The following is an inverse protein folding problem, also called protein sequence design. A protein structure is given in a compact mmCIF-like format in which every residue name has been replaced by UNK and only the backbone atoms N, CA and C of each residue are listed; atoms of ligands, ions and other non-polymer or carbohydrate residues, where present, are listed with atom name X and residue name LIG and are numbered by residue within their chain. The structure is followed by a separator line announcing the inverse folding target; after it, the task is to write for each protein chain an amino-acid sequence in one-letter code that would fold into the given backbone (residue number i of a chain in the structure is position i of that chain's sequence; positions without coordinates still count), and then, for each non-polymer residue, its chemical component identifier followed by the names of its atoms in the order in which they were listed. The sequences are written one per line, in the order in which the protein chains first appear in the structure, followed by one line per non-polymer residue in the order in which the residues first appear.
data_IF_133335362379
#
_entry.id   IF_133335362379
#
_cell.length_a   1.000
_cell.length_b   1.000
_cell.length_c   1.000
_cell.angle_alpha   90.00
_cell.angle_beta   90.00
_cell.angle_gamma   90.00
#
_symmetry.space_group_name_H-M   'P 1'
#
loop_
_entity.id
_entity.type
_entity.pdbx_description
1 polymer ?
#
# COMPACT_ATOMS: atom_id res chain seq x y z
N UNK A 1 1.86 12.75 -13.63
CA UNK A 1 1.08 12.67 -12.76
C UNK A 1 0.44 11.18 -13.05
N UNK A 2 0.21 10.77 -14.00
CA UNK A 2 -0.17 8.90 -14.50
C UNK A 2 1.67 8.33 -14.56
N UNK A 3 2.54 8.68 -15.20
CA UNK A 3 3.87 7.87 -15.54
C UNK A 3 4.60 8.23 -13.84
N UNK A 4 4.34 8.96 -12.54
CA UNK A 4 4.55 8.65 -11.43
C UNK A 4 3.91 8.08 -10.96
N UNK A 5 2.71 7.56 -10.76
CA UNK A 5 1.46 6.36 -10.41
C UNK A 5 2.41 5.47 -11.12
N UNK A 6 2.49 5.06 -11.84
CA UNK A 6 3.08 3.76 -13.12
C UNK A 6 4.37 3.47 -12.37
N UNK A 7 5.47 4.63 -11.65
CA UNK A 7 6.71 4.73 -11.31
C UNK A 7 6.55 3.95 -9.97
N UNK A 8 5.81 4.60 -8.66
CA UNK A 8 5.13 4.06 -7.91
C UNK A 8 4.93 2.38 -8.10
N UNK A 9 3.93 1.92 -8.67
CA UNK A 9 3.85 1.12 -8.62
C UNK A 9 4.82 -0.61 -9.08
N UNK A 10 5.61 0.34 -10.02
CA UNK A 10 6.65 -0.66 -10.70
C UNK A 10 7.59 -0.87 -9.34
N UNK A 11 7.69 0.65 -8.75
CA UNK A 11 8.63 0.22 -7.77
C UNK A 11 8.25 -0.58 -6.54
N UNK A 12 6.80 -0.35 -5.64
CA UNK A 12 6.23 -1.51 -4.94
C UNK A 12 6.15 -2.87 -5.32
N UNK A 13 6.19 -3.35 -6.66
CA UNK A 13 6.14 -4.48 -7.44
C UNK A 13 8.16 -5.00 -7.53
N UNK A 14 8.85 -4.39 -7.23
CA UNK A 14 9.99 -4.45 -7.32
C UNK A 14 10.86 -4.64 -5.96
N UNK A 15 9.96 -4.34 -4.91
CA UNK A 15 10.46 -4.29 -3.60
C UNK A 15 9.66 -5.12 -3.23
N UNK A 16 8.45 -5.78 -3.72
CA UNK A 16 7.52 -7.06 -3.39
C UNK A 16 8.19 -8.39 -3.52
N UNK A 17 9.23 -8.46 -5.15
CA UNK A 17 9.95 -9.50 -5.41
C UNK A 17 10.95 -9.40 -3.95
N UNK A 18 11.46 -8.42 -3.90
CA UNK A 18 12.95 -8.06 -2.79
C UNK A 18 12.44 -9.08 -1.51
N UNK A 19 11.34 -8.31 -1.03
CA UNK A 19 11.16 -8.81 0.05
C UNK A 19 10.40 -10.42 -0.20
N UNK A 20 9.79 -11.28 -0.96
CA UNK A 20 9.83 -12.47 -1.65
C UNK A 20 11.04 -13.65 -1.26
N UNK A 21 12.34 -12.75 -1.84
CA UNK A 21 13.40 -13.67 -1.96
C UNK A 21 14.17 -13.86 -0.77
N UNK A 22 13.80 -12.90 -0.02
CA UNK A 22 14.76 -13.11 1.74
C UNK A 22 13.24 -13.42 2.58
N UNK A 23 12.03 -13.88 1.95
CA UNK A 23 11.15 -14.45 2.76
C UNK A 23 10.27 -13.17 4.20
N UNK A 24 10.59 -12.30 3.40
CA UNK A 24 10.30 -11.16 4.86
C UNK A 24 8.67 -11.52 4.46
N UNK A 25 7.80 -12.04 5.39
CA UNK A 25 6.67 -12.39 5.20
C UNK A 25 5.61 -11.28 5.64
N UNK A 26 6.16 -10.52 6.21
CA UNK A 26 5.77 -9.24 6.88
C UNK A 26 5.26 -7.78 5.76
N UNK A 27 6.74 -7.74 5.07
CA UNK A 27 6.57 -7.30 3.94
C UNK A 27 6.21 -7.64 2.51
N UNK A 28 6.12 -8.45 2.32
CA UNK A 28 5.47 -9.50 1.39
C UNK A 28 3.50 -8.97 1.94
N UNK A 29 3.33 -9.54 2.69
CA UNK A 29 1.78 -9.03 3.32
C UNK A 29 1.59 -7.41 3.19
N UNK A 30 2.30 -6.63 3.52
CA UNK A 30 1.89 -5.25 3.14
C UNK A 30 2.17 -4.38 1.61
N UNK A 31 2.91 -5.07 1.35
CA UNK A 31 3.05 -4.54 -0.71
C UNK A 31 2.36 -5.05 -1.23
N UNK A 32 1.88 -6.43 -0.90
CA UNK A 32 0.05 -6.85 -1.48
C UNK A 32 -0.75 -6.24 -1.55
N UNK A 33 -0.81 -6.08 -0.04
CA UNK A 33 -2.24 -5.33 0.29
C UNK A 33 -2.17 -3.69 -0.30
N UNK A 34 -1.13 -2.97 -0.42
CA UNK A 34 -1.15 -1.82 -0.89
C UNK A 34 -1.53 -2.17 -2.25
N UNK A 35 -0.68 -2.92 -2.99
CA UNK A 35 -0.99 -2.78 -4.44
C UNK A 35 -2.41 -3.39 -5.01
N UNK A 36 -2.93 -4.43 -3.98
CA UNK A 36 -4.63 -4.83 -4.24
C UNK A 36 -5.33 -3.24 -3.87
N UNK A 37 -5.10 -2.99 -2.88
CA UNK A 37 -5.90 -1.42 -2.71
C UNK A 37 -5.53 -0.47 -3.96
N UNK A 38 -4.25 0.14 -4.57
CA UNK A 38 -4.50 0.38 -5.01
C UNK A 38 -5.38 0.15 -6.66
N UNK A 39 -5.13 -0.93 -6.74
CA UNK A 39 -5.75 -2.06 -8.08
C UNK A 39 -7.34 -1.68 -7.66
N UNK A 40 -8.10 -2.17 -6.44
CA UNK A 40 -9.31 -1.65 -6.05
C UNK A 40 -9.82 -0.43 -6.66
N UNK A 41 -9.21 0.77 -6.19
CA UNK A 41 -9.18 2.29 -6.40
C UNK A 41 -9.26 2.68 -8.21
N UNK A 42 -9.02 2.06 -8.78
CA UNK A 42 -8.87 1.95 -9.91
C UNK A 42 -10.35 1.90 -10.61
N UNK A 43 -10.62 0.11 -9.99
CA UNK A 43 -12.00 -0.94 -10.14
C UNK A 43 -12.78 0.21 -9.55
N UNK A 44 -13.18 0.53 -8.21
CA UNK A 44 -14.18 1.30 -7.86
C UNK A 44 -14.69 2.59 -8.49
N UNK A 45 -13.91 3.67 -8.58
CA UNK A 45 -13.94 4.40 -9.38
C UNK A 45 -14.76 4.28 -10.85
N UNK A 46 -15.08 3.27 -11.09
CA UNK A 46 -15.99 2.26 -12.41
C UNK A 46 -16.93 1.77 -11.89
N UNK A 47 -17.26 1.54 -10.40
CA UNK A 47 -18.69 1.14 -10.45
C UNK A 47 -19.60 2.02 -10.01
N UNK A 48 -19.93 2.91 -10.54
CA UNK A 48 -20.79 3.66 -10.98
C UNK A 48 -22.10 3.53 -11.74
N UNK A 49 -21.68 2.99 -13.04
CA UNK A 49 -22.54 2.84 -14.19
C UNK A 49 -22.29 1.29 -15.18
N UNK A 50 -23.57 0.99 -14.32
CA UNK A 50 -24.10 -0.20 -15.22
C UNK A 50 -23.23 -0.62 -16.70
N UNK A 51 -22.91 -2.26 -16.57
CA UNK A 51 -22.59 -3.43 -17.72
C UNK A 51 -22.79 -2.51 -19.09
N UNK A 52 -21.54 -1.48 -19.18
CA UNK A 52 -20.90 -1.00 -20.70
C UNK A 52 -19.42 -0.73 -20.62
N UNK A 53 -18.50 -1.13 -20.91
CA UNK A 53 -17.14 -0.68 -21.05
C UNK A 53 -16.93 0.80 -20.45
N UNK A 54 -16.32 0.58 -19.50
CA UNK A 54 -16.06 1.83 -18.58
C UNK A 54 -14.10 1.96 -18.97
N UNK A 55 -13.98 2.82 -19.55
CA UNK A 55 -12.34 2.93 -19.25
C UNK A 55 -12.07 2.68 -18.02
N UNK A 56 -10.90 2.26 -17.79
CA UNK A 56 -9.76 2.28 -16.75
C UNK A 56 -9.89 3.42 -16.38
N UNK A 57 -10.07 4.71 -15.26
CA UNK A 57 -9.65 5.74 -14.90
C UNK A 57 -8.48 5.64 -14.16
N UNK A 58 -7.36 5.71 -15.11
CA UNK A 58 -5.34 5.15 -14.36
C UNK A 58 -5.87 6.76 -13.14
N UNK A 59 -5.55 5.85 -11.87
CA UNK A 59 -5.36 6.72 -10.34
C UNK A 59 -4.21 7.50 -10.78
N UNK A 60 -4.40 8.91 -10.51
CA UNK A 60 -3.23 9.60 -10.40
C UNK A 60 -2.37 9.46 -9.71
N UNK A 61 -0.98 10.53 -9.53
CA UNK A 61 0.23 10.04 -8.40
C UNK A 61 -0.31 10.12 -6.90
N UNK A 62 -0.79 11.29 -7.09
CA UNK A 62 -1.38 12.10 -5.76
C UNK A 62 -2.47 10.61 -4.80
N UNK A 63 -3.47 10.00 -5.65
CA UNK A 63 -4.17 9.51 -5.02
C UNK A 63 -3.54 8.05 -4.65
N UNK A 64 -2.69 7.35 -5.71
CA UNK A 64 -1.41 6.62 -4.88
C UNK A 64 -1.37 6.54 -3.60
N UNK A 65 -0.48 8.01 -3.60
CA UNK A 65 0.06 8.40 -2.68
C UNK A 65 -0.68 8.44 -1.46
N UNK A 66 -2.31 8.89 -1.51
CA UNK A 66 -3.47 9.05 -0.73
C UNK A 66 -3.32 7.88 0.01
N UNK A 67 -3.79 6.66 -0.81
CA UNK A 67 -3.60 5.10 -0.37
C UNK A 67 -2.66 4.74 0.09
N UNK A 68 -1.55 5.00 0.06
CA UNK A 68 -0.53 4.42 0.84
C UNK A 68 0.09 4.82 1.87
N UNK A 69 -0.51 6.43 2.00
CA UNK A 69 -0.16 6.89 3.23
C UNK A 69 -1.19 6.59 4.48
N UNK A 70 -2.67 6.52 3.60
CA UNK A 70 -3.76 5.96 4.46
C UNK A 70 -3.16 4.74 5.41
N UNK A 71 -2.43 3.64 4.38
CA UNK A 71 -2.06 2.29 5.01
C UNK A 71 -0.45 3.07 6.21
N UNK A 72 -0.01 3.79 5.78
CA UNK A 72 1.36 4.35 6.94
C UNK A 72 0.80 4.53 8.03
N UNK A 73 -0.24 5.47 8.22
CA UNK A 73 -1.08 5.77 9.21
C UNK A 73 -1.83 4.49 10.18
N UNK A 74 -2.63 3.74 8.97
CA UNK A 74 -3.25 2.21 10.09
C UNK A 74 -2.76 1.71 10.53
N UNK A 75 -0.77 1.23 9.95
CA UNK A 75 0.27 0.90 11.09
C UNK A 75 0.48 1.10 12.17
N UNK A 76 0.44 2.77 11.73
CA UNK A 76 0.89 3.65 13.13
C UNK A 76 -0.12 3.48 14.34
N UNK A 77 -1.26 3.39 14.41
CA UNK A 77 -2.46 3.46 15.06
C UNK A 77 -2.15 1.74 15.91
N UNK A 78 -2.29 1.16 14.65
CA UNK A 78 -2.80 -0.18 15.32
C UNK A 78 -0.75 -0.32 16.23
N UNK A 79 0.47 -0.31 16.01
CA UNK A 79 1.53 -0.26 16.93
C UNK A 79 1.74 0.11 18.01
N UNK A 80 0.73 1.73 18.02
CA UNK A 80 0.77 2.39 19.32
C UNK A 80 -0.31 1.64 20.45
N UNK A 81 -1.62 0.88 19.71
CA UNK A 81 -2.78 0.16 20.50
C UNK A 81 -1.62 -1.32 20.49
N UNK A 82 -0.39 -1.88 20.15
CA UNK A 82 -0.02 -2.66 20.73
C UNK A 82 1.14 -1.99 21.82
N UNK A 83 1.55 -1.53 21.74
CA UNK A 83 2.67 -0.48 22.66
C UNK A 83 1.86 -0.44 24.28
N UNK A 84 0.46 0.06 24.06
CA UNK A 84 -0.41 0.40 25.05
C UNK A 84 -0.53 -1.41 26.17
N UNK A 85 -0.62 -2.27 24.99
CA UNK A 85 -0.54 -3.32 25.99
C UNK A 85 0.83 -4.35 26.74
N UNK A 86 1.92 -3.20 25.82
CA UNK A 86 2.85 -4.32 26.11
C UNK A 86 3.39 -5.17 25.17
N UNK A 87 2.74 -5.35 24.11
CA UNK A 87 3.25 -5.87 22.84
C UNK A 87 4.38 -5.47 21.92
N UNK A 88 5.48 -5.09 21.99
CA UNK A 88 7.17 -4.13 21.36
C UNK A 88 7.02 -5.33 20.21
N UNK A 89 7.23 -6.16 20.58
CA UNK A 89 6.96 -7.49 18.88
C UNK A 89 5.97 -7.16 17.52
N UNK A 90 4.98 -6.98 17.76
CA UNK A 90 3.62 -7.31 16.76
C UNK A 90 3.79 -5.35 16.73
N UNK A 91 4.50 -4.47 17.13
CA UNK A 91 4.08 -3.13 16.79
C UNK A 91 5.49 -2.91 16.47
N UNK A 92 6.88 -3.17 16.72
CA UNK A 92 8.29 -3.32 15.96
C UNK A 92 7.71 -3.58 14.35
N UNK A 93 7.44 -4.96 13.94
CA UNK A 93 6.74 -5.56 12.77
C UNK A 93 6.14 -4.22 12.05
N UNK A 94 5.03 -3.77 12.33
CA UNK A 94 3.83 -3.04 11.79
C UNK A 94 4.78 -1.34 11.83
N UNK A 95 5.62 -1.19 12.87
CA UNK A 95 6.05 0.23 12.39
C UNK A 95 7.67 -0.52 11.29
N UNK A 96 8.35 -1.00 10.88
CA UNK A 96 8.67 -1.31 9.95
C UNK A 96 8.06 -1.77 8.36
N UNK A 97 6.68 -2.18 8.44
CA UNK A 97 5.92 -2.06 7.27
C UNK A 97 5.67 -0.68 6.92
N UNK A 98 5.08 0.05 8.10
CA UNK A 98 5.01 1.74 7.68
C UNK A 98 6.11 2.43 7.44
N UNK A 99 7.39 1.99 7.50
CA UNK A 99 8.55 2.17 7.42
C UNK A 99 8.67 2.25 5.86
N UNK A 100 8.68 0.65 5.42
CA UNK A 100 8.77 0.50 4.03
C UNK A 100 7.80 1.38 3.05
N UNK A 101 6.18 1.29 3.03
CA UNK A 101 5.70 1.96 2.50
C UNK A 101 5.58 3.76 2.36
N UNK A 102 6.42 4.09 3.73
CA UNK A 102 6.56 5.64 3.25
C UNK A 102 7.86 5.91 2.55
N UNK A 103 9.01 5.22 1.84
CA UNK A 103 9.70 5.14 0.90
C UNK A 103 9.43 5.38 -0.28
N UNK A 104 8.31 4.94 -0.60
CA UNK A 104 7.17 5.11 -1.69
C UNK A 104 6.06 6.67 -1.44
N UNK A 105 6.19 7.24 -0.89
CA UNK A 105 5.76 8.38 -0.47
C UNK A 105 6.35 9.90 -1.07
N UNK A 106 6.16 11.18 -1.45
CA UNK A 106 7.29 12.67 -1.84
C UNK A 106 7.59 12.67 -0.02
#
# INVERSE_FOLDING_TARGET
MTRDADAVRTALRRDLLAAMKIRDTAHVAALRTAIAAIDNAESVDAEGVTATEVARRELSADEVHAVLAGHVRGYAVEADGYDAVGQAGPAERLRRQAALLRRHLP
#
